data_IF_136102900797
#
_entry.id   IF_136102900797
#
_cell.length_a   1.000
_cell.length_b   1.000
_cell.length_c   1.000
_cell.angle_alpha   90.00
_cell.angle_beta   90.00
_cell.angle_gamma   90.00
#
_symmetry.space_group_name_H-M   'P 1'
#
loop_
_entity.id
_entity.type
_entity.pdbx_description
1 polymer ?
#
# COMPACT_ATOMS: atom_id res chain seq x y z
N UNK A 1 33.49 21.95 45.33
CA UNK A 1 32.42 21.12 45.48
C UNK A 1 31.07 22.17 45.11
N UNK A 2 30.48 21.71 43.79
CA UNK A 2 28.95 22.25 43.58
C UNK A 2 28.17 21.37 43.44
N UNK A 3 26.76 21.50 44.36
CA UNK A 3 25.78 20.38 44.17
C UNK A 3 25.58 19.94 42.83
N UNK A 4 25.39 18.74 42.62
CA UNK A 4 24.86 18.11 41.02
C UNK A 4 23.15 18.25 41.58
N UNK A 5 22.48 19.31 40.84
CA UNK A 5 20.87 19.13 40.93
C UNK A 5 20.36 17.16 40.38
N UNK A 6 19.74 17.00 41.11
CA UNK A 6 20.15 15.90 40.38
C UNK A 6 18.45 15.97 39.74
N UNK A 7 18.17 15.43 38.48
CA UNK A 7 17.01 15.60 37.23
C UNK A 7 15.81 14.78 38.70
N UNK A 8 15.12 15.22 38.78
CA UNK A 8 13.83 14.70 39.33
C UNK A 8 12.72 14.39 37.93
N UNK A 9 11.62 13.77 38.10
CA UNK A 9 11.22 13.32 36.56
C UNK A 9 10.77 14.29 35.99
N UNK A 10 11.20 14.43 34.53
CA UNK A 10 10.88 15.62 33.67
C UNK A 10 9.15 15.36 33.58
N UNK A 11 8.93 16.21 33.91
CA UNK A 11 7.09 16.35 33.41
C UNK A 11 6.62 17.11 32.17
N UNK A 12 6.59 15.76 31.15
CA UNK A 12 5.60 16.72 30.24
C UNK A 12 5.02 17.20 30.67
N UNK A 13 4.42 18.32 30.23
CA UNK A 13 2.96 19.32 30.13
C UNK A 13 1.92 18.38 29.22
N UNK A 14 1.07 18.52 29.94
CA UNK A 14 0.01 17.56 28.68
C UNK A 14 -0.22 18.53 27.33
N UNK A 15 -0.52 17.76 26.39
CA UNK A 15 -0.08 18.16 25.13
C UNK A 15 -1.12 17.88 24.77
N UNK A 16 -2.45 18.43 23.54
CA UNK A 16 -3.54 17.55 23.10
C UNK A 16 -3.28 18.65 21.77
N UNK A 17 -2.92 17.61 20.63
CA UNK A 17 -2.54 17.70 18.95
C UNK A 17 -4.24 16.97 18.16
N UNK A 18 -4.31 17.90 17.17
CA UNK A 18 -5.28 16.98 16.67
C UNK A 18 -5.07 17.59 15.08
N UNK A 19 -4.16 16.32 14.71
CA UNK A 19 -4.17 16.36 13.21
C UNK A 19 -5.15 15.98 12.39
N UNK A 20 -5.55 16.70 11.26
CA UNK A 20 -6.47 16.84 10.16
C UNK A 20 -6.10 16.14 9.07
N UNK A 21 -6.12 15.41 8.49
CA UNK A 21 -5.59 14.74 6.87
C UNK A 21 -4.22 13.75 7.44
N UNK A 22 -4.39 13.02 5.96
CA UNK A 22 -3.44 12.23 5.88
C UNK A 22 -2.79 12.83 3.97
N UNK A 23 -1.35 12.99 4.11
CA UNK A 23 -1.40 13.16 2.75
C UNK A 23 -0.65 11.97 1.93
N UNK A 24 -0.58 10.75 2.50
CA UNK A 24 0.10 9.65 1.96
C UNK A 24 -1.24 8.50 2.13
N UNK A 25 -1.23 7.37 0.79
CA UNK A 25 -2.07 6.44 1.50
C UNK A 25 -1.56 5.06 0.91
N UNK A 26 -1.77 4.19 1.92
CA UNK A 26 -1.47 2.87 1.65
C UNK A 26 -2.04 1.78 0.44
N UNK A 27 -1.72 0.96 -0.16
CA UNK A 27 -2.56 -0.41 -0.63
C UNK A 27 -1.98 -1.53 -0.78
N UNK A 28 -2.79 -1.96 -0.50
CA UNK A 28 -2.51 -3.63 -0.61
C UNK A 28 -3.14 -3.99 -2.11
N UNK A 29 -2.49 -5.00 -2.59
CA UNK A 29 -2.58 -5.71 -3.66
C UNK A 29 -2.50 -6.75 -4.01
N UNK A 30 -3.41 -7.44 -4.21
CA UNK A 30 -3.10 -9.20 -4.78
C UNK A 30 -3.13 -9.23 -6.36
N UNK A 31 -2.46 -10.49 -6.76
CA UNK A 31 -1.96 -10.46 -8.09
C UNK A 31 -2.68 -12.07 -8.26
N UNK A 32 -3.12 -12.06 -9.39
CA UNK A 32 -3.19 -13.45 -9.81
C UNK A 32 -2.93 -13.88 -11.21
N UNK A 33 -2.04 -14.48 -11.35
CA UNK A 33 -1.65 -14.67 -13.07
C UNK A 33 -1.94 -16.05 -13.65
N UNK A 34 -2.87 -16.00 -14.84
CA UNK A 34 -2.58 -17.41 -15.89
C UNK A 34 -1.65 -17.95 -16.03
N UNK A 35 -1.43 -18.55 -15.65
CA UNK A 35 -0.35 -19.56 -16.91
C UNK A 35 0.88 -19.86 -15.08
N UNK A 36 2.06 -19.42 -15.97
CA UNK A 36 3.61 -20.18 -15.34
C UNK A 36 3.15 -18.98 -14.45
N UNK A 37 3.71 -19.37 -13.25
CA UNK A 37 4.10 -19.16 -11.52
C UNK A 37 5.11 -17.45 -12.10
N UNK A 38 4.49 -16.66 -12.45
CA UNK A 38 5.68 -15.18 -12.88
C UNK A 38 6.08 -15.03 -11.39
N UNK A 39 7.54 -14.88 -10.94
CA UNK A 39 8.24 -14.65 -9.67
C UNK A 39 8.09 -13.27 -9.65
N UNK A 40 7.29 -12.78 -8.65
CA UNK A 40 6.52 -11.32 -8.23
C UNK A 40 7.63 -10.36 -8.44
N UNK A 41 8.46 -10.17 -8.87
CA UNK A 41 9.88 -8.77 -8.90
C UNK A 41 8.96 -7.49 -8.41
N UNK A 42 9.43 -6.77 -7.83
CA UNK A 42 9.00 -5.08 -7.38
C UNK A 42 9.48 -4.45 -8.72
N UNK A 43 10.42 -4.14 -9.16
CA UNK A 43 10.31 -3.75 -10.50
C UNK A 43 9.45 -4.31 -11.79
N UNK A 44 9.02 -5.42 -11.49
CA UNK A 44 8.32 -6.18 -12.95
C UNK A 44 6.65 -5.04 -11.88
N UNK A 45 6.10 -5.29 -10.88
CA UNK A 45 5.25 -4.51 -10.67
C UNK A 45 5.26 -2.99 -10.39
N UNK A 46 6.25 -2.40 -10.32
CA UNK A 46 6.24 -1.10 -10.67
C UNK A 46 6.43 -0.66 -12.23
N UNK A 47 6.56 -1.29 -13.32
CA UNK A 47 6.99 -1.28 -14.48
C UNK A 47 5.45 -1.66 -15.13
N UNK A 48 4.81 -2.60 -14.67
CA UNK A 48 3.45 -2.95 -15.13
C UNK A 48 2.68 -1.82 -14.76
N UNK A 49 2.48 -1.49 -13.69
CA UNK A 49 1.56 -0.07 -13.21
C UNK A 49 1.98 1.07 -13.78
N UNK A 50 3.13 1.12 -14.09
CA UNK A 50 3.24 2.68 -14.58
C UNK A 50 2.72 2.41 -16.29
N UNK A 51 3.00 1.26 -16.92
CA UNK A 51 2.87 1.34 -18.15
C UNK A 51 1.33 1.12 -18.19
N UNK A 52 0.45 0.81 -17.33
CA UNK A 52 -0.88 0.91 -17.64
C UNK A 52 -1.44 2.40 -17.07
N UNK A 53 -0.26 3.08 -16.36
CA UNK A 53 -1.04 4.67 -16.02
C UNK A 53 -0.41 5.51 -17.42
N UNK A 54 0.58 5.07 -18.12
CA UNK A 54 0.25 5.94 -19.71
C UNK A 54 -0.42 5.39 -20.25
N UNK A 55 -0.88 3.79 -20.44
CA UNK A 55 -1.92 4.00 -21.70
C UNK A 55 -3.06 4.35 -20.74
N UNK A 56 -3.84 4.35 -19.50
CA UNK A 56 -5.24 4.94 -19.69
C UNK A 56 -5.00 6.21 -19.38
N UNK A 57 -4.34 7.09 -18.80
CA UNK A 57 -4.21 8.50 -18.28
C UNK A 57 -3.32 8.81 -19.58
N UNK A 58 -2.38 8.40 -20.14
CA UNK A 58 -1.46 9.01 -21.45
C UNK A 58 0.03 10.01 -20.04
N UNK A 59 0.43 10.78 -20.62
CA UNK A 59 1.48 11.56 -20.61
C UNK A 59 1.71 12.24 -18.88
N UNK A 60 0.40 12.63 -18.24
CA UNK A 60 -0.25 12.93 -17.57
C UNK A 60 -0.40 12.03 -16.19
N UNK A 61 -0.96 10.79 -16.81
CA UNK A 61 -0.64 9.34 -15.84
C UNK A 61 0.37 8.76 -15.38
N UNK A 62 1.41 8.85 -16.11
CA UNK A 62 2.96 8.59 -16.22
C UNK A 62 3.61 9.15 -15.48
N UNK A 63 3.36 10.42 -15.30
CA UNK A 63 4.06 11.29 -14.01
C UNK A 63 3.47 11.17 -12.51
N UNK A 64 2.38 10.08 -12.43
CA UNK A 64 1.99 9.85 -10.64
C UNK A 64 3.10 8.73 -10.35
N UNK A 65 3.84 9.80 -9.09
CA UNK A 65 4.85 8.91 -8.75
C UNK A 65 4.09 7.92 -7.32
N UNK A 66 4.21 6.95 -7.31
CA UNK A 66 4.09 5.83 -6.27
C UNK A 66 5.30 5.04 -5.86
N UNK A 67 5.59 4.55 -4.77
CA UNK A 67 6.62 3.86 -4.09
C UNK A 67 6.12 2.06 -3.80
N UNK A 68 6.53 1.06 -4.69
CA UNK A 68 6.40 -0.04 -4.00
C UNK A 68 7.18 -0.51 -2.67
N UNK A 69 6.29 -0.58 -2.00
CA UNK A 69 7.02 -0.74 -0.58
C UNK A 69 7.89 -2.36 -0.38
N UNK A 70 6.92 -3.37 -0.66
CA UNK A 70 7.01 -4.50 -0.38
C UNK A 70 6.44 -5.73 -1.59
N UNK A 71 6.97 -6.37 -1.72
CA UNK A 71 6.14 -7.59 -2.02
C UNK A 71 6.35 -8.57 -1.77
N UNK A 72 5.20 -9.59 -1.73
CA UNK A 72 5.96 -10.95 -0.46
C UNK A 72 5.15 -11.87 -1.76
N UNK A 73 5.82 -12.89 -2.53
CA UNK A 73 6.11 -13.98 -4.07
C UNK A 73 5.26 -15.02 -3.39
N UNK A 74 5.09 -15.57 -2.16
CA UNK A 74 4.58 -16.51 -1.24
C UNK A 74 2.80 -16.20 -1.38
N UNK A 75 2.81 -14.79 -0.58
CA UNK A 75 0.98 -14.68 -1.10
C UNK A 75 0.69 -13.87 -2.74
N UNK A 76 1.66 -13.77 -3.20
CA UNK A 76 1.81 -12.76 -4.66
C UNK A 76 0.81 -10.81 -3.87
N UNK A 77 1.27 -10.60 -3.21
CA UNK A 77 1.41 -9.63 -2.55
C UNK A 77 1.88 -8.39 -2.80
N UNK A 78 1.47 -7.65 -3.05
CA UNK A 78 2.29 -6.00 -3.25
C UNK A 78 1.89 -4.80 -2.06
N UNK A 79 2.70 -3.98 -1.40
CA UNK A 79 2.25 -2.93 -0.90
C UNK A 79 2.81 -1.52 -1.36
N UNK A 80 2.19 -0.98 -1.70
CA UNK A 80 2.53 0.48 -2.30
C UNK A 80 2.11 1.61 -1.57
N UNK A 81 2.50 2.78 -2.17
CA UNK A 81 2.52 4.22 -1.18
C UNK A 81 2.55 4.93 -2.45
N UNK A 82 0.82 6.02 -2.35
CA UNK A 82 0.79 7.26 -2.92
C UNK A 82 0.57 8.37 -2.87
N UNK A 83 0.29 9.36 -3.26
CA UNK A 83 -0.41 10.98 -2.64
C UNK A 83 -1.91 10.44 -2.82
N UNK A 84 -2.72 10.89 -1.63
CA UNK A 84 -3.69 11.14 -1.53
C UNK A 84 -4.60 11.75 -3.30
N UNK A 85 -4.05 12.60 -3.93
CA UNK A 85 -4.59 12.80 -4.70
C UNK A 85 -4.86 12.13 -6.12
N UNK A 86 -3.40 11.25 -5.84
CA UNK A 86 -3.30 10.13 -7.09
C UNK A 86 -3.57 9.03 -7.02
N UNK A 87 -4.00 8.65 -5.56
CA UNK A 87 -4.56 7.04 -5.25
C UNK A 87 -5.85 6.50 -6.09
N UNK A 88 -6.68 7.92 -6.72
CA UNK A 88 -8.38 6.87 -7.62
C UNK A 88 -7.40 6.47 -8.72
N UNK A 89 -6.54 7.95 -9.39
CA UNK A 89 -6.09 7.79 -10.62
C UNK A 89 -5.66 6.27 -10.89
N UNK A 90 -4.47 6.28 -9.91
CA UNK A 90 -3.25 4.41 -9.65
C UNK A 90 -4.54 3.06 -9.22
N UNK A 91 -5.67 3.72 -8.85
CA UNK A 91 -6.83 2.49 -8.36
C UNK A 91 -7.41 1.89 -9.65
N UNK A 92 -7.90 2.81 -10.56
CA UNK A 92 -8.68 2.59 -11.88
C UNK A 92 -7.51 1.81 -12.79
N UNK A 93 -6.06 2.44 -12.64
CA UNK A 93 -5.44 1.80 -13.68
C UNK A 93 -4.97 0.54 -13.25
N UNK A 94 -4.95 0.05 -11.94
CA UNK A 94 -4.52 -1.21 -11.58
C UNK A 94 -5.59 -2.23 -11.85
N UNK A 95 -6.73 -1.85 -11.55
CA UNK A 95 -7.83 -2.72 -11.95
C UNK A 95 -8.33 -2.72 -13.58
N UNK A 96 -7.98 -1.44 -13.95
CA UNK A 96 -7.49 -2.07 -15.85
C UNK A 96 -6.37 -2.76 -16.78
N UNK A 97 -5.23 -3.09 -15.44
CA UNK A 97 -4.73 -4.01 -15.90
C UNK A 97 -5.09 -5.36 -15.64
N UNK A 98 -4.97 -6.23 -17.36
CA UNK A 98 -5.70 -7.43 -17.59
C UNK A 98 -4.52 -7.83 -17.87
N UNK A 99 -3.37 -7.55 -18.77
CA UNK A 99 -2.55 -8.59 -19.43
C UNK A 99 -1.00 -7.12 -19.27
N UNK A 100 0.29 -8.22 -19.03
CA UNK A 100 1.49 -7.26 -18.85
C UNK A 100 2.15 -8.63 -19.97
N UNK A 101 3.45 -8.32 -20.83
CA UNK A 101 4.09 -8.88 -21.47
C UNK A 101 3.55 -10.28 -22.06
N UNK A 102 2.07 -10.11 -22.90
CA UNK A 102 1.55 -11.16 -23.55
C UNK A 102 0.93 -12.54 -22.41
N UNK A 103 1.25 -11.87 -21.26
CA UNK A 103 0.59 -13.06 -20.04
C UNK A 103 -0.41 -12.79 -19.57
N UNK A 104 -1.89 -12.81 -19.22
CA UNK A 104 -3.01 -12.42 -18.69
C UNK A 104 -2.61 -12.17 -17.36
N UNK A 105 -2.95 -11.18 -16.69
CA UNK A 105 -2.32 -10.70 -14.83
C UNK A 105 -3.60 -10.16 -14.44
N UNK A 106 -4.35 -10.32 -13.30
CA UNK A 106 -5.27 -9.07 -12.96
C UNK A 106 -4.84 -8.74 -11.38
N UNK A 107 -4.94 -7.88 -11.04
CA UNK A 107 -4.42 -7.03 -10.21
C UNK A 107 -5.60 -6.54 -9.12
N UNK A 108 -5.89 -6.93 -7.88
CA UNK A 108 -6.73 -6.40 -6.91
C UNK A 108 -6.37 -5.65 -6.01
N UNK A 109 -6.70 -4.54 -6.10
CA UNK A 109 -7.04 -3.75 -4.78
C UNK A 109 -7.75 -4.60 -3.65
N UNK A 110 -6.81 -5.17 -2.55
CA UNK A 110 -7.63 -5.60 -1.89
C UNK A 110 -8.26 -4.91 -0.40
N UNK A 111 -6.87 -3.96 -0.08
CA UNK A 111 -7.24 -3.27 0.90
C UNK A 111 -6.63 -1.79 0.57
N UNK A 112 -6.92 -0.48 1.10
CA UNK A 112 -6.18 0.74 1.13
C UNK A 112 -6.67 1.60 2.49
N UNK A 113 -5.27 1.70 3.45
CA UNK A 113 -5.69 2.53 4.40
C UNK A 113 -4.51 3.58 4.47
N UNK A 114 -4.95 4.93 5.29
CA UNK A 114 -3.69 6.07 5.29
C UNK A 114 -2.58 5.93 5.89
N UNK A 115 -2.73 4.33 6.94
CA UNK A 115 -1.78 3.82 7.80
C UNK A 115 -1.35 2.42 7.89
N UNK A 116 -0.22 2.57 7.60
CA UNK A 116 0.72 1.00 7.38
C UNK A 116 -0.22 -0.10 8.20
N UNK A 117 -0.18 0.04 9.75
CA UNK A 117 -0.23 -0.74 10.53
C UNK A 117 -1.64 -0.92 10.38
N UNK A 118 -2.66 -0.23 9.86
CA UNK A 118 -4.20 -0.92 9.80
C UNK A 118 -4.20 -1.21 8.49
N UNK A 119 -3.22 -1.27 7.53
CA UNK A 119 -3.61 -2.20 6.68
C UNK A 119 -2.32 -3.12 6.74
N UNK A 120 -1.33 -3.78 7.81
CA UNK A 120 -1.16 -5.19 7.91
C UNK A 120 -1.86 -5.83 8.59
N UNK A 121 -3.01 -5.39 9.50
CA UNK A 121 -4.11 -5.97 9.49
C UNK A 121 -5.23 -6.69 8.75
N UNK A 122 -5.45 -7.97 8.28
CA UNK A 122 -6.36 -8.55 7.51
C UNK A 122 -7.77 -8.06 8.03
N UNK A 123 -8.43 -7.05 7.49
CA UNK A 123 -9.67 -6.49 7.82
C UNK A 123 -10.76 -7.55 7.37
N UNK A 124 -10.72 -8.15 6.01
CA UNK A 124 -11.34 -9.78 6.05
C UNK A 124 -11.52 -10.72 6.29
N UNK A 125 -10.44 -11.06 7.17
CA UNK A 125 -9.93 -12.54 7.92
C UNK A 125 -10.82 -12.58 9.07
N UNK A 126 -10.91 -11.36 9.96
CA UNK A 126 -11.67 -11.47 11.26
C UNK A 126 -13.00 -12.63 11.76
N UNK A 127 -13.64 -12.96 10.36
CA UNK A 127 -14.87 -14.22 10.43
C UNK A 127 -13.59 -15.66 11.37
N UNK A 128 -12.81 -15.49 10.41
CA UNK A 128 -11.59 -16.57 10.46
C UNK A 128 -11.22 -17.06 11.77
N UNK A 129 -10.85 -15.96 12.54
CA UNK A 129 -10.90 -15.83 13.93
C UNK A 129 -11.32 -15.77 15.19
N UNK A 130 -13.10 -16.36 15.17
CA UNK A 130 -13.98 -16.95 15.52
C UNK A 130 -13.98 -17.81 15.84
N UNK A 131 -14.10 -18.52 16.91
CA UNK A 131 -13.99 -19.58 17.82
C UNK A 131 -15.64 -20.18 17.33
N UNK A 132 -16.83 -19.54 16.92
CA UNK A 132 -17.78 -20.35 16.29
C UNK A 132 -18.14 -20.03 14.86
N UNK A 133 -18.11 -21.44 14.36
CA UNK A 133 -18.86 -20.89 12.77
C UNK A 133 -20.33 -20.10 12.94
N UNK A 134 -20.25 -18.95 12.02
CA UNK A 134 -21.79 -18.32 11.96
C UNK A 134 -22.42 -18.95 10.71
#
# INVERSE_FOLDING_TARGET
MQPVVRGGPEVFPHQQTVTLGCKTYFLRLSTCFEGAQVSLNPDFVRTAIQQSLRQVFGVIGGAINFDVLEVKEETNQAFLKVDRRDLQTLRVAITLLTSYDGTMCHFQVEATSPFLASLAKDSRAFTSQLPFPV
#
